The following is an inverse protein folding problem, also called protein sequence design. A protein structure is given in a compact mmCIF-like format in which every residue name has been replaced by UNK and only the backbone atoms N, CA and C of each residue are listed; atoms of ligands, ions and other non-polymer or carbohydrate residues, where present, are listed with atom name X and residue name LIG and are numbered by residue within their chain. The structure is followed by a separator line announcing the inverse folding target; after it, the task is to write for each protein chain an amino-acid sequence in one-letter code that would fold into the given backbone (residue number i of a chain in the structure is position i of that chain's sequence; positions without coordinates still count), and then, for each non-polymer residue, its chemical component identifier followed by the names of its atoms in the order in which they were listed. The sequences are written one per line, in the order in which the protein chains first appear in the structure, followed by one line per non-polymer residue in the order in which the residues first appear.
data_IF_878736341768
#
_entry.id   IF_878736341768
#
_cell.length_a   1.000
_cell.length_b   1.000
_cell.length_c   1.000
_cell.angle_alpha   90.00
_cell.angle_beta   90.00
_cell.angle_gamma   90.00
#
_symmetry.space_group_name_H-M   'P 1'
#
loop_
_entity.id
_entity.type
_entity.pdbx_description
1 polymer ?
#
# COMPACT_ATOMS: atom_id res chain seq x y z
N UNK A 1 39.77 -18.17 33.60
CA UNK A 1 38.36 -18.03 32.98
C UNK A 1 37.88 -16.50 32.51
N UNK A 2 37.96 -15.90 31.27
CA UNK A 2 37.53 -14.55 31.10
C UNK A 2 38.25 -14.54 29.65
N UNK A 3 37.56 -14.97 28.81
CA UNK A 3 38.08 -14.21 27.59
C UNK A 3 36.89 -14.83 26.20
N UNK A 4 36.38 -14.29 25.66
CA UNK A 4 35.49 -14.46 24.24
C UNK A 4 34.07 -14.18 24.39
N UNK A 5 34.02 -13.43 24.17
CA UNK A 5 32.76 -12.02 23.67
C UNK A 5 32.93 -11.44 22.85
N UNK A 6 34.08 -11.36 21.72
CA UNK A 6 34.25 -10.23 20.85
C UNK A 6 34.67 -10.91 19.34
N UNK A 7 33.80 -12.04 18.90
CA UNK A 7 33.51 -12.33 17.45
C UNK A 7 32.71 -12.92 16.78
N UNK A 8 31.36 -12.08 16.63
CA UNK A 8 30.28 -12.32 15.79
C UNK A 8 29.95 -11.14 15.00
N UNK A 9 30.82 -10.26 14.36
CA UNK A 9 30.16 -9.35 13.70
C UNK A 9 30.51 -9.30 12.31
N UNK A 10 31.42 -9.80 11.71
CA UNK A 10 31.70 -10.34 10.01
C UNK A 10 31.30 -11.64 9.46
N UNK A 11 31.02 -11.52 8.32
CA UNK A 11 30.65 -12.79 7.12
C UNK A 11 29.44 -13.10 7.02
N UNK A 12 28.36 -11.69 7.09
CA UNK A 12 27.26 -12.34 5.85
C UNK A 12 27.92 -11.28 4.57
N UNK A 13 28.50 -12.02 3.78
CA UNK A 13 28.88 -11.65 2.76
C UNK A 13 29.85 -12.61 1.47
N UNK A 14 28.29 -13.37 1.37
CA UNK A 14 28.46 -14.53 0.40
C UNK A 14 27.04 -15.06 -0.29
N UNK A 15 26.54 -14.33 -1.05
CA UNK A 15 25.75 -14.92 -1.86
C UNK A 15 25.74 -14.79 -3.30
N UNK A 16 26.16 -15.43 -4.42
CA UNK A 16 26.13 -15.24 -5.98
C UNK A 16 25.05 -15.30 -6.67
N UNK A 17 25.10 -14.46 -8.05
CA UNK A 17 23.63 -14.05 -9.24
C UNK A 17 23.30 -15.40 -9.54
N UNK A 18 22.11 -15.46 -8.78
CA UNK A 18 21.30 -16.67 -9.79
C UNK A 18 20.65 -15.65 -11.09
N UNK A 19 21.64 -16.43 -11.98
CA UNK A 19 20.63 -15.97 -13.63
C UNK A 19 20.89 -17.56 -14.10
N UNK A 20 20.14 -18.29 -14.08
CA UNK A 20 20.50 -19.92 -15.05
C UNK A 20 18.75 -19.98 -15.48
N UNK A 21 18.17 -19.62 -16.20
CA UNK A 21 18.31 -20.59 -17.40
C UNK A 21 17.30 -21.97 -17.18
N UNK A 22 16.66 -21.78 -17.44
CA UNK A 22 15.19 -22.73 -17.80
C UNK A 22 14.99 -23.41 -19.00
N UNK A 23 15.11 -24.44 -19.68
CA UNK A 23 15.00 -24.43 -21.04
C UNK A 23 13.40 -24.93 -20.85
N UNK A 24 12.96 -24.37 -21.84
CA UNK A 24 11.20 -25.16 -22.11
C UNK A 24 11.68 -25.87 -23.57
N UNK A 25 11.19 -27.11 -23.32
CA UNK A 25 11.19 -28.23 -23.90
C UNK A 25 10.32 -27.90 -25.11
N UNK A 26 10.40 -28.30 -26.62
CA UNK A 26 9.68 -27.98 -27.88
C UNK A 26 8.84 -29.54 -27.57
N UNK A 27 7.08 -29.30 -27.93
CA UNK A 27 6.51 -30.56 -28.09
C UNK A 27 6.34 -29.76 -29.86
N UNK A 28 6.71 -30.89 -30.65
CA UNK A 28 6.24 -31.26 -32.04
C UNK A 28 5.96 -32.93 -31.68
N UNK A 29 5.13 -32.89 -31.74
CA UNK A 29 3.78 -34.18 -32.32
C UNK A 29 2.32 -33.92 -32.17
N UNK A 30 1.01 -33.80 -33.38
CA UNK A 30 1.18 -34.47 -34.68
C UNK A 30 -0.12 -35.28 -34.76
N UNK A 31 -0.85 -35.13 -36.11
CA UNK A 31 -1.81 -35.55 -36.40
C UNK A 31 -3.13 -35.58 -35.57
N UNK A 32 -4.03 -35.16 -35.89
CA UNK A 32 -5.69 -35.38 -36.26
C UNK A 32 -5.77 -35.20 -37.50
N UNK A 33 -6.62 -35.93 -38.59
CA UNK A 33 -6.86 -35.77 -39.70
C UNK A 33 -8.30 -35.38 -40.14
N UNK A 34 -8.50 -34.84 -41.52
CA UNK A 34 -9.37 -34.09 -42.33
C UNK A 34 -10.82 -35.01 -41.80
N UNK A 35 -11.99 -34.91 -42.24
CA UNK A 35 -13.59 -35.26 -42.35
C UNK A 35 -13.80 -34.01 -42.91
N UNK A 36 -14.40 -33.62 -43.89
CA UNK A 36 -14.57 -34.92 -44.38
C UNK A 36 -16.41 -34.43 -44.74
N UNK A 37 -17.18 -33.38 -45.98
CA UNK A 37 -18.24 -33.54 -47.16
C UNK A 37 -19.59 -33.99 -46.02
N UNK A 38 -20.17 -32.76 -45.93
CA UNK A 38 -21.72 -32.81 -46.75
C UNK A 38 -22.12 -31.56 -46.63
N UNK A 39 -22.10 -30.51 -47.96
CA UNK A 39 -23.47 -29.91 -48.50
C UNK A 39 -25.01 -29.58 -47.87
N UNK A 40 -24.42 -28.55 -47.59
CA UNK A 40 -26.20 -28.18 -47.35
C UNK A 40 -26.03 -26.61 -48.64
N UNK A 41 -26.28 -26.53 -49.30
CA UNK A 41 -26.83 -25.50 -50.48
C UNK A 41 -27.96 -24.79 -49.90
N UNK A 42 -27.99 -23.06 -50.60
CA UNK A 42 -28.72 -22.60 -50.25
C UNK A 42 -28.72 -21.27 -49.39
N UNK A 43 -28.32 -20.58 -49.21
CA UNK A 43 -28.96 -19.28 -49.57
C UNK A 43 -28.05 -17.63 -49.47
N UNK A 44 -27.86 -17.19 -50.63
CA UNK A 44 -27.38 -16.13 -50.78
C UNK A 44 -28.43 -14.86 -50.91
N UNK A 45 -27.98 -14.29 -49.72
CA UNK A 45 -29.06 -13.48 -48.83
C UNK A 45 -28.18 -12.14 -48.87
N UNK A 46 -28.37 -11.32 -49.48
CA UNK A 46 -27.36 -10.28 -49.53
C UNK A 46 -27.91 -8.92 -48.73
N UNK A 47 -27.42 -8.81 -47.12
CA UNK A 47 -27.49 -7.33 -46.94
C UNK A 47 -26.57 -6.51 -46.26
N UNK A 48 -26.05 -5.77 -46.23
CA UNK A 48 -25.30 -5.08 -45.57
C UNK A 48 -25.89 -3.81 -44.50
N UNK A 49 -26.28 -5.08 -43.05
CA UNK A 49 -26.82 -4.38 -41.94
C UNK A 49 -25.81 -4.80 -40.75
N UNK A 50 -25.15 -5.91 -40.88
CA UNK A 50 -24.43 -6.59 -39.74
C UNK A 50 -23.48 -5.52 -39.18
N UNK A 51 -23.08 -5.19 -40.42
CA UNK A 51 -22.10 -3.47 -39.62
C UNK A 51 -22.16 -2.75 -39.31
N UNK A 52 -23.55 -2.27 -39.26
CA UNK A 52 -24.22 -1.22 -38.47
C UNK A 52 -24.47 -0.94 -37.32
N UNK A 53 -24.97 -2.46 -37.12
CA UNK A 53 -25.63 -2.70 -35.93
C UNK A 53 -24.11 -3.16 -34.83
N UNK A 54 -22.93 -3.37 -34.97
CA UNK A 54 -21.71 -3.21 -34.37
C UNK A 54 -21.12 -1.81 -34.51
N UNK A 55 -21.12 -0.74 -35.24
CA UNK A 55 -21.11 0.39 -35.42
C UNK A 55 -21.86 1.47 -34.31
N UNK A 56 -23.02 1.06 -34.44
CA UNK A 56 -23.88 1.93 -33.11
C UNK A 56 -23.76 1.44 -31.76
N UNK A 57 -23.32 -0.21 -31.69
CA UNK A 57 -23.41 -0.34 -30.42
C UNK A 57 -22.03 0.13 -29.97
N UNK A 58 -21.41 0.26 -30.60
CA UNK A 58 -19.49 1.00 -30.52
C UNK A 58 -19.61 2.51 -30.01
N UNK A 59 -20.97 2.90 -30.42
CA UNK A 59 -20.42 4.24 -30.36
C UNK A 59 -21.78 4.68 -28.99
N UNK A 60 -23.01 3.67 -28.96
CA UNK A 60 -24.13 4.05 -27.71
C UNK A 60 -23.00 3.99 -26.46
N UNK A 61 -22.01 2.41 -26.51
CA UNK A 61 -21.16 1.76 -25.25
C UNK A 61 -19.89 3.11 -25.17
N UNK A 62 -19.61 3.97 -26.35
CA UNK A 62 -18.22 5.23 -25.93
C UNK A 62 -18.50 6.39 -25.74
N UNK A 63 -20.46 6.51 -25.85
CA UNK A 63 -20.81 7.82 -25.19
C UNK A 63 -21.44 7.47 -23.80
N UNK A 64 -21.63 6.39 -23.28
CA UNK A 64 -22.30 5.93 -22.15
C UNK A 64 -21.15 5.97 -20.89
N UNK A 65 -19.83 5.31 -21.48
CA UNK A 65 -19.13 5.21 -20.55
C UNK A 65 -18.83 5.97 -20.12
N UNK A 66 -17.87 7.12 -20.26
CA UNK A 66 -17.90 8.29 -19.63
C UNK A 66 -19.23 8.71 -18.68
N UNK A 67 -20.30 9.00 -18.79
CA UNK A 67 -21.02 9.34 -17.90
C UNK A 67 -20.78 8.55 -16.87
N UNK A 68 -21.03 7.26 -16.75
CA UNK A 68 -20.65 5.73 -15.44
C UNK A 68 -19.67 6.21 -14.84
N UNK A 69 -18.37 6.75 -15.46
CA UNK A 69 -17.18 6.65 -14.57
C UNK A 69 -17.20 8.51 -13.61
N UNK A 70 -18.12 9.48 -14.55
CA UNK A 70 -18.01 10.35 -13.40
C UNK A 70 -18.72 10.52 -12.37
N UNK A 71 -19.76 9.56 -11.94
CA UNK A 71 -20.56 9.35 -11.16
C UNK A 71 -19.86 8.71 -9.90
N UNK A 72 -19.12 7.87 -10.08
CA UNK A 72 -18.49 6.75 -9.20
C UNK A 72 -17.16 6.97 -8.41
N UNK A 73 -16.80 8.30 -8.61
CA UNK A 73 -15.37 8.56 -7.86
C UNK A 73 -15.50 9.52 -6.99
N UNK A 74 -16.85 8.79 -5.65
CA UNK A 74 -16.15 9.25 -3.96
C UNK A 74 -14.93 9.10 -3.59
N UNK A 75 -14.06 9.85 -3.85
CA UNK A 75 -13.26 10.17 -2.82
C UNK A 75 -12.96 10.04 -1.62
N UNK A 76 -13.10 8.56 -0.75
CA UNK A 76 -13.11 8.09 0.37
C UNK A 76 -12.19 8.98 1.67
N UNK A 77 -12.98 10.43 2.17
CA UNK A 77 -11.61 11.02 2.86
C UNK A 77 -11.53 10.28 4.36
N UNK A 78 -12.32 9.39 4.04
CA UNK A 78 -12.57 8.38 5.61
C UNK A 78 -11.05 7.48 6.16
N UNK A 79 -10.78 7.47 4.48
CA UNK A 79 -9.67 6.04 5.36
C UNK A 79 -8.17 6.34 5.78
N UNK A 80 -8.39 6.97 6.57
CA UNK A 80 -6.87 6.79 7.66
C UNK A 80 -7.30 6.45 9.17
N UNK A 81 -8.88 6.91 9.29
CA UNK A 81 -9.55 6.40 10.86
C UNK A 81 -9.64 4.87 10.58
N UNK A 82 -10.79 4.13 9.73
CA UNK A 82 -10.22 2.78 9.27
C UNK A 82 -8.95 2.14 9.39
N UNK A 83 -7.78 2.83 8.90
CA UNK A 83 -6.66 2.44 8.95
C UNK A 83 -6.03 2.38 10.20
N UNK A 84 -6.37 3.07 10.67
CA UNK A 84 -5.96 3.72 12.66
C UNK A 84 -6.35 2.47 13.32
N UNK A 85 -7.77 2.10 13.33
CA UNK A 85 -8.77 0.83 14.04
C UNK A 85 -8.28 -0.49 13.58
N UNK A 86 -7.42 -0.58 12.37
CA UNK A 86 -7.27 -2.20 12.05
C UNK A 86 -5.30 -2.05 12.80
N UNK A 87 -4.88 -1.17 12.75
CA UNK A 87 -3.28 -0.89 13.44
C UNK A 87 -3.61 -1.58 15.21
N UNK A 88 -4.56 -0.53 15.63
CA UNK A 88 -4.78 -0.68 17.02
C UNK A 88 -5.51 -2.08 17.36
N UNK A 89 -6.24 -2.65 16.69
CA UNK A 89 -6.94 -4.12 16.76
C UNK A 89 -5.59 -5.38 16.70
N UNK A 90 -4.47 -5.26 15.74
CA UNK A 90 -3.67 -6.28 15.32
C UNK A 90 -2.56 -5.76 16.73
N UNK A 91 -2.08 -4.63 17.21
CA UNK A 91 -1.79 -4.49 18.28
C UNK A 91 -2.30 -5.02 19.71
N UNK A 92 -3.55 -4.83 19.85
CA UNK A 92 -3.75 -5.34 20.45
C UNK A 92 -4.20 -7.03 20.78
N UNK A 93 -4.69 -7.52 19.84
CA UNK A 93 -4.40 -9.04 19.39
C UNK A 93 -2.91 -9.72 19.93
N UNK A 94 -2.18 -8.94 19.47
CA UNK A 94 -0.80 -9.54 19.90
C UNK A 94 -0.17 -9.62 21.38
N UNK A 95 -0.90 -8.02 22.05
CA UNK A 95 -1.13 -8.04 23.72
C UNK A 95 -1.50 -9.38 24.36
N UNK A 96 -2.56 -9.49 23.97
CA UNK A 96 -3.65 -10.60 24.27
C UNK A 96 -2.93 -11.71 24.15
N UNK A 97 -2.61 -12.46 23.18
CA UNK A 97 -2.05 -13.52 22.91
C UNK A 97 -0.34 -13.74 23.47
N UNK A 98 0.12 -13.06 24.26
CA UNK A 98 1.01 -12.66 25.09
C UNK A 98 0.93 -12.85 26.82
N UNK A 99 -0.54 -12.33 27.09
CA UNK A 99 -0.99 -11.97 28.29
C UNK A 99 -0.04 -10.19 28.44
N UNK A 100 0.04 -9.50 27.98
CA UNK A 100 0.97 -8.16 28.21
C UNK A 100 0.06 -7.21 29.19
N UNK A 101 0.51 -6.56 29.53
CA UNK A 101 -0.50 -5.44 30.08
C UNK A 101 0.00 -4.06 29.16
N UNK A 102 -0.78 -3.34 28.25
CA UNK A 102 -0.41 -2.23 27.86
C UNK A 102 0.48 -0.90 28.39
N UNK A 103 1.60 -0.16 28.24
CA UNK A 103 2.31 0.44 29.43
C UNK A 103 1.33 1.90 29.30
N UNK A 104 1.44 2.23 29.97
CA UNK A 104 0.77 3.30 30.83
C UNK A 104 1.18 4.45 29.82
N UNK A 105 0.46 5.65 29.35
CA UNK A 105 0.84 6.81 28.65
C UNK A 105 1.75 7.57 29.58
N UNK A 106 2.89 8.20 28.76
CA UNK A 106 3.78 9.18 29.25
C UNK A 106 3.27 10.56 29.61
N UNK A 107 3.78 11.23 30.45
CA UNK A 107 3.44 12.34 30.83
C UNK A 107 3.43 13.34 29.76
N UNK A 108 3.16 14.37 29.49
CA UNK A 108 3.49 15.32 28.46
C UNK A 108 4.76 16.21 28.06
N UNK A 109 5.59 16.25 29.28
CA UNK A 109 7.07 16.41 29.56
C UNK A 109 7.80 15.76 28.45
N UNK A 110 8.00 14.29 29.03
CA UNK A 110 8.45 13.35 28.34
C UNK A 110 8.28 13.03 26.95
N UNK A 111 6.84 13.10 26.79
CA UNK A 111 6.39 13.06 25.19
C UNK A 111 7.22 13.68 24.55
N UNK A 112 7.20 15.33 24.72
CA UNK A 112 7.54 16.27 24.39
C UNK A 112 9.00 16.18 23.77
N UNK A 113 9.79 15.71 24.79
CA UNK A 113 10.72 15.35 24.85
C UNK A 113 11.43 14.62 23.31
N UNK A 114 10.62 13.81 23.91
CA UNK A 114 11.17 12.40 23.28
C UNK A 114 10.38 12.60 21.53
N UNK A 115 9.28 13.12 21.37
CA UNK A 115 8.89 13.58 19.99
C UNK A 115 9.83 14.09 18.85
N UNK A 116 10.39 14.83 19.86
CA UNK A 116 11.21 15.78 19.34
C UNK A 116 12.80 15.61 18.70
N UNK A 117 12.98 14.77 19.51
CA UNK A 117 14.39 13.95 19.60
C UNK A 117 14.13 12.39 18.50
N UNK A 118 12.89 12.13 18.59
CA UNK A 118 12.63 11.11 17.54
C UNK A 118 12.50 11.65 15.81
N UNK A 119 11.57 12.84 15.83
CA UNK A 119 11.10 13.41 14.80
C UNK A 119 12.47 13.78 13.95
N UNK A 120 12.26 14.38 14.88
CA UNK A 120 13.21 16.28 14.19
C UNK A 120 14.95 16.08 14.97
N UNK A 121 15.27 14.95 15.51
CA UNK A 121 16.79 15.01 16.29
C UNK A 121 17.01 16.10 17.50
N UNK A 122 16.28 16.98 17.43
CA UNK A 122 17.16 18.07 18.14
C UNK A 122 15.71 18.37 19.60
N UNK A 123 16.46 18.68 20.57
CA UNK A 123 15.99 19.30 21.95
C UNK A 123 14.70 20.57 21.62
N UNK A 124 13.95 20.08 22.22
CA UNK A 124 12.80 21.91 22.75
C UNK A 124 13.34 22.68 22.87
N UNK A 125 13.21 23.86 22.35
CA UNK A 125 13.24 25.04 22.90
C UNK A 125 13.06 25.37 23.90
N UNK A 126 13.05 26.19 25.06
CA UNK A 126 12.13 26.89 26.63
C UNK A 126 10.90 27.09 26.31
N UNK A 127 10.93 27.86 25.41
CA UNK A 127 9.65 28.58 25.02
C UNK A 127 8.98 27.67 24.41
N UNK A 128 9.01 26.96 23.44
CA UNK A 128 7.95 25.87 23.18
C UNK A 128 7.94 25.04 24.18
N UNK A 129 8.17 24.10 24.81
CA UNK A 129 7.96 23.48 26.00
C UNK A 129 7.05 23.95 27.00
N UNK A 130 7.35 25.56 27.70
CA UNK A 130 5.96 26.41 27.97
C UNK A 130 4.68 26.33 27.78
N UNK A 131 5.13 27.01 25.85
CA UNK A 131 3.97 26.60 25.54
C UNK A 131 2.92 25.68 25.26
N UNK A 132 3.70 24.28 25.52
CA UNK A 132 3.02 23.19 24.54
C UNK A 132 2.57 22.80 26.47
N UNK A 133 3.25 22.97 26.93
CA UNK A 133 2.68 22.57 29.06
C UNK A 133 1.68 23.28 29.14
N UNK A 134 1.72 24.49 28.49
CA UNK A 134 0.78 25.92 29.08
C UNK A 134 -0.29 25.40 28.65
N UNK A 135 -0.86 24.93 27.09
CA UNK A 135 -1.52 24.25 26.16
C UNK A 135 -2.82 23.07 26.93
N UNK A 136 -3.56 23.58 27.05
CA UNK A 136 -5.20 22.53 27.51
C UNK A 136 -5.76 22.05 26.44
N UNK A 137 -5.95 22.49 25.28
CA UNK A 137 -5.96 21.25 23.98
C UNK A 137 -6.14 20.00 24.55
N UNK A 138 -6.83 18.73 24.28
CA UNK A 138 -7.18 17.74 24.17
C UNK A 138 -6.02 17.18 23.18
N UNK A 139 -5.98 17.47 21.68
CA UNK A 139 -5.66 17.41 20.53
C UNK A 139 -4.31 17.70 20.72
N UNK A 140 -3.55 18.74 21.28
CA UNK A 140 -2.30 19.38 21.24
C UNK A 140 -1.68 18.37 21.24
N UNK A 141 -1.12 16.73 21.44
CA UNK A 141 -0.30 16.14 20.94
C UNK A 141 -0.26 16.22 19.37
N UNK A 142 -1.26 15.69 18.67
CA UNK A 142 -1.58 15.38 17.56
C UNK A 142 -1.25 16.27 16.51
N UNK A 143 -1.66 17.73 17.08
CA UNK A 143 -1.27 18.82 16.31
C UNK A 143 -0.05 19.27 16.33
N UNK A 144 1.06 18.72 17.75
CA UNK A 144 2.21 19.24 17.83
C UNK A 144 3.26 17.91 16.40
N UNK A 145 2.98 16.83 16.34
CA UNK A 145 3.35 15.88 15.88
C UNK A 145 2.87 16.14 14.36
N UNK A 146 1.46 17.10 13.95
CA UNK A 146 1.66 17.48 12.66
C UNK A 146 2.49 18.32 12.51
N UNK A 147 2.52 19.01 13.11
CA UNK A 147 3.66 20.25 12.69
C UNK A 147 5.35 19.88 13.00
N UNK A 148 5.71 18.99 13.24
CA UNK A 148 6.69 18.23 13.45
C UNK A 148 7.24 17.43 11.91
N UNK A 149 5.94 16.83 11.51
CA UNK A 149 6.23 15.97 10.47
C UNK A 149 6.03 16.98 9.47
N UNK A 150 5.63 17.97 9.26
CA UNK A 150 5.78 19.22 8.51
C UNK A 150 6.75 20.37 8.16
N UNK A 151 7.65 20.07 9.42
CA UNK A 151 8.99 20.66 9.23
C UNK A 151 9.85 20.04 8.74
N UNK A 152 10.51 21.31 8.08
CA UNK A 152 11.95 20.76 7.20
C UNK A 152 13.15 20.06 7.52
N UNK A 153 12.96 20.24 9.06
CA UNK A 153 14.04 18.90 9.41
C UNK A 153 13.87 17.78 9.55
N UNK A 154 11.90 17.26 9.76
CA UNK A 154 11.95 15.65 9.22
C UNK A 154 12.45 15.60 8.22
N UNK A 155 13.21 14.14 8.40
CA UNK A 155 14.02 13.13 7.36
C UNK A 155 12.61 12.46 6.13
N UNK A 156 12.33 13.26 5.14
CA UNK A 156 10.94 12.66 4.26
C UNK A 156 11.83 11.49 3.53
N UNK A 157 11.75 10.15 3.85
CA UNK A 157 12.30 9.39 2.75
C UNK A 157 11.39 9.44 1.86
N UNK A 158 12.60 9.68 0.35
CA UNK A 158 12.16 9.89 -1.06
C UNK A 158 12.07 8.68 -1.40
#
# INVERSE_FOLDING_TARGET
MTHEVSSAFNLQSQMPHQRSAAPRSDVSNGSNPLHGCLRTPVLFLPIPFLGYLRVVVLIVTFATLPIAFALGQGTSKNQPEEFRQVIDREVKAGWESQKLTPPKRSSDSVFLRRIYLDLVGVIPTYDQTVDFLANKNPNKREKLIDQLLNDPRYPQQQ
#
